data_IF_433659688522
#
_entry.id   IF_433659688522
#
_cell.length_a   1.000
_cell.length_b   1.000
_cell.length_c   1.000
_cell.angle_alpha   90.00
_cell.angle_beta   90.00
_cell.angle_gamma   90.00
#
_symmetry.space_group_name_H-M   'P 1'
#
loop_
_entity.id
_entity.type
_entity.pdbx_description
1 polymer ?
#
# COMPACT_ATOMS: atom_id res chain seq x y z
N UNK A 1 11.73 3.21 -5.70
CA UNK A 1 11.28 2.40 -4.69
C UNK A 1 11.93 1.67 -3.65
N UNK A 2 13.43 1.52 -3.48
CA UNK A 2 13.96 0.44 -2.50
C UNK A 2 13.76 0.70 -1.20
N UNK A 3 13.64 2.14 -0.77
CA UNK A 3 13.32 2.57 0.81
C UNK A 3 11.85 2.42 1.20
N UNK A 4 10.76 1.72 0.03
CA UNK A 4 9.53 1.75 0.56
C UNK A 4 9.57 0.15 1.94
N UNK A 5 10.64 -0.96 1.12
CA UNK A 5 11.39 -2.01 2.12
C UNK A 5 11.20 -1.83 3.20
N UNK A 6 11.65 -1.10 3.91
CA UNK A 6 11.93 -0.23 5.50
C UNK A 6 10.70 0.48 6.18
N UNK A 7 9.86 1.04 5.17
CA UNK A 7 8.66 1.10 5.53
C UNK A 7 7.65 0.40 6.95
N UNK A 8 7.86 -0.18 7.00
CA UNK A 8 7.30 -1.16 8.01
C UNK A 8 7.66 -0.73 9.79
N UNK A 9 9.03 -0.56 9.47
CA UNK A 9 9.58 0.15 10.19
C UNK A 9 9.47 1.57 11.20
N UNK A 10 8.69 1.87 9.96
CA UNK A 10 8.39 3.90 10.56
C UNK A 10 6.63 3.86 10.95
N UNK A 11 6.06 3.00 10.94
CA UNK A 11 4.61 2.81 11.13
C UNK A 11 3.98 2.78 12.67
N UNK A 12 5.20 2.73 13.39
CA UNK A 12 5.18 2.66 14.61
C UNK A 12 5.63 4.13 15.54
N UNK A 13 5.75 5.09 14.33
CA UNK A 13 6.39 6.35 15.30
C UNK A 13 5.62 7.01 16.43
N UNK A 14 5.90 7.74 16.48
CA UNK A 14 4.77 9.05 17.25
C UNK A 14 4.23 9.58 16.52
N UNK A 15 3.01 9.75 16.86
CA UNK A 15 1.90 10.68 16.19
C UNK A 15 2.33 11.68 15.26
N UNK A 16 3.20 12.55 15.94
CA UNK A 16 3.87 14.02 15.27
C UNK A 16 4.21 13.12 13.80
N UNK A 17 4.96 12.25 13.80
CA UNK A 17 6.35 11.41 13.29
C UNK A 17 4.52 11.00 11.57
N UNK A 18 4.09 10.37 12.34
CA UNK A 18 3.24 9.32 11.48
C UNK A 18 2.66 10.40 11.00
N UNK A 19 2.32 11.89 11.16
CA UNK A 19 1.55 12.72 10.15
C UNK A 19 2.46 13.38 9.16
N UNK A 20 4.25 13.40 9.22
CA UNK A 20 4.91 13.73 8.71
C UNK A 20 5.36 12.50 7.36
N UNK A 21 4.98 11.18 8.26
CA UNK A 21 4.83 10.01 7.48
C UNK A 21 3.73 10.22 6.05
N UNK A 22 2.39 10.44 6.47
CA UNK A 22 1.38 10.56 5.98
C UNK A 22 1.23 11.38 4.90
N UNK A 23 1.77 12.41 4.73
CA UNK A 23 2.41 13.90 3.96
C UNK A 23 3.23 13.25 2.74
N UNK A 24 4.03 13.35 3.21
CA UNK A 24 5.58 12.35 2.48
C UNK A 24 4.87 11.59 1.43
N UNK A 25 4.04 10.15 2.04
CA UNK A 25 3.55 9.35 1.42
C UNK A 25 2.64 9.53 0.42
N UNK A 26 1.60 10.57 0.55
CA UNK A 26 0.49 11.16 -0.03
C UNK A 26 0.93 12.27 -1.41
N UNK A 27 2.23 12.67 -1.24
CA UNK A 27 3.23 13.36 -1.96
C UNK A 27 3.96 12.66 -2.88
N UNK A 28 4.07 11.34 -2.67
CA UNK A 28 5.19 10.12 -3.21
C UNK A 28 4.06 9.70 -4.42
N UNK A 29 2.51 9.47 -4.00
CA UNK A 29 1.24 8.93 -4.36
C UNK A 29 1.46 9.73 -5.77
N UNK A 30 0.79 11.19 -5.06
CA UNK A 30 0.70 12.25 -6.11
C UNK A 30 1.35 12.27 -7.25
N UNK A 31 2.62 12.45 -7.27
CA UNK A 31 3.68 12.57 -8.02
C UNK A 31 4.56 11.33 -8.82
N UNK A 32 3.75 9.79 -8.41
CA UNK A 32 4.16 9.44 -8.94
C UNK A 32 3.45 7.91 -9.93
N UNK A 33 2.10 8.09 -9.60
CA UNK A 33 1.07 7.19 -9.48
C UNK A 33 0.41 7.76 -10.69
N UNK A 34 -0.32 6.94 -11.76
CA UNK A 34 -0.99 7.61 -12.28
C UNK A 34 -2.28 7.68 -11.75
N UNK A 35 -3.10 8.54 -12.54
CA UNK A 35 -4.20 8.98 -12.25
C UNK A 35 -5.38 7.82 -12.01
N UNK A 36 -5.50 7.17 -13.42
CA UNK A 36 -6.12 5.85 -13.62
C UNK A 36 -4.94 4.24 -13.35
N UNK A 37 -5.65 3.18 -12.94
CA UNK A 37 -4.82 2.29 -12.67
C UNK A 37 -3.78 1.95 -14.15
N UNK A 38 -4.98 1.92 -15.25
CA UNK A 38 -4.75 1.50 -16.28
C UNK A 38 -4.50 2.41 -17.11
N UNK A 39 -3.97 3.40 -16.91
CA UNK A 39 -3.60 4.89 -17.30
C UNK A 39 -1.80 4.64 -18.28
N UNK A 40 -0.91 3.43 -17.77
CA UNK A 40 0.11 3.30 -18.17
C UNK A 40 0.26 2.20 -19.07
N UNK A 41 0.77 1.96 -20.57
CA UNK A 41 0.29 0.93 -21.34
C UNK A 41 1.06 -0.40 -20.57
N UNK A 42 0.90 -2.17 -20.27
CA UNK A 42 1.34 -2.80 -20.72
C UNK A 42 3.10 -2.54 -20.86
N UNK A 43 3.57 -3.47 -20.47
CA UNK A 43 5.11 -3.81 -20.74
C UNK A 43 6.01 -2.80 -20.75
N UNK A 44 5.58 -1.13 -20.26
CA UNK A 44 6.06 0.06 -20.42
C UNK A 44 7.00 0.12 -18.82
N UNK A 45 7.90 1.04 -19.26
CA UNK A 45 8.97 0.78 -17.81
C UNK A 45 7.95 1.80 -16.41
N UNK A 46 7.33 2.96 -16.76
CA UNK A 46 6.55 3.15 -16.29
C UNK A 46 5.29 2.52 -15.30
N UNK A 47 4.41 1.52 -16.12
CA UNK A 47 3.98 0.77 -15.83
C UNK A 47 4.57 -0.50 -14.90
N UNK A 48 5.30 -0.95 -14.98
CA UNK A 48 6.49 -1.72 -14.44
C UNK A 48 6.94 -0.99 -12.96
N UNK A 49 7.44 0.03 -12.86
CA UNK A 49 7.52 0.34 -12.12
C UNK A 49 6.40 1.39 -11.14
N UNK A 50 5.19 1.21 -11.65
CA UNK A 50 4.21 1.54 -10.84
C UNK A 50 3.70 0.19 -9.87
N UNK A 51 3.37 -0.82 -10.45
CA UNK A 51 3.24 -2.23 -10.40
C UNK A 51 4.33 -3.02 -9.22
N UNK A 52 5.45 -2.38 -9.51
CA UNK A 52 6.79 -2.98 -8.45
C UNK A 52 6.60 -2.20 -7.15
N UNK A 53 5.94 -0.72 -7.44
CA UNK A 53 5.99 0.03 -6.27
C UNK A 53 4.55 -0.01 -5.48
N UNK A 54 3.44 -0.49 -5.94
CA UNK A 54 2.28 -1.10 -5.53
C UNK A 54 2.18 -2.53 -4.54
N UNK A 55 3.37 -3.54 -5.25
CA UNK A 55 3.64 -4.41 -4.23
C UNK A 55 4.36 -4.32 -3.36
N UNK A 56 5.33 -3.41 -3.06
CA UNK A 56 6.10 -3.23 -2.35
C UNK A 56 5.65 -2.49 -0.92
N UNK A 57 4.40 -1.28 -1.71
CA UNK A 57 3.52 -0.76 -0.19
C UNK A 57 2.55 -2.34 0.43
N UNK A 58 1.95 -2.93 -0.56
CA UNK A 58 1.39 -4.14 -0.09
C UNK A 58 2.03 -4.79 0.77
N UNK A 59 3.20 -5.68 0.93
CA UNK A 59 4.17 -6.29 1.24
C UNK A 59 4.51 -5.55 2.48
N UNK A 60 4.77 -4.19 2.38
CA UNK A 60 5.24 -2.98 4.00
C UNK A 60 3.67 -3.24 4.54
N UNK A 61 2.53 -3.04 3.75
CA UNK A 61 1.17 -3.21 5.32
C UNK A 61 0.93 -4.29 5.48
N UNK A 62 0.95 -5.53 4.76
CA UNK A 62 0.99 -6.94 5.38
C UNK A 62 2.13 -7.38 6.51
N UNK A 63 3.52 -6.83 6.51
CA UNK A 63 4.26 -6.84 7.34
C UNK A 63 4.03 -5.93 8.68
N UNK A 64 3.60 -4.79 8.40
CA UNK A 64 3.28 -3.63 9.33
C UNK A 64 1.91 -3.64 9.92
N UNK A 65 1.21 -4.59 9.24
CA UNK A 65 -0.48 -4.23 9.44
C UNK A 65 -0.96 -2.81 10.40
N UNK A 66 -0.09 -1.73 9.61
CA UNK A 66 -0.35 -0.21 9.68
C UNK A 66 -1.93 0.61 9.26
N UNK A 67 -2.14 0.79 10.34
CA UNK A 67 -3.64 1.45 9.68
C UNK A 67 -3.69 2.69 9.05
N UNK A 68 -2.34 3.37 9.07
CA UNK A 68 -1.93 4.38 8.02
C UNK A 68 -2.04 3.91 6.59
N UNK A 69 -1.01 2.97 6.15
CA UNK A 69 -0.87 2.57 5.16
C UNK A 69 -1.96 1.85 4.61
N UNK A 70 -3.10 0.65 5.36
CA UNK A 70 -4.24 0.50 4.92
C UNK A 70 -5.03 1.39 4.17
N UNK A 71 -5.70 2.60 5.24
CA UNK A 71 -5.97 3.86 4.87
C UNK A 71 -5.44 4.43 3.22
N UNK A 72 -3.93 4.68 3.06
CA UNK A 72 -3.61 5.37 1.48
C UNK A 72 -3.76 4.59 0.62
N UNK A 73 -3.17 2.78 0.94
CA UNK A 73 -3.65 1.95 -0.09
C UNK A 73 -5.33 1.66 -0.37
N UNK A 74 -6.14 1.88 0.33
CA UNK A 74 -7.70 1.43 -0.11
C UNK A 74 -7.82 2.90 -0.33
N UNK A 75 -7.38 3.97 -0.73
CA UNK A 75 -7.46 5.54 -1.13
C UNK A 75 -7.20 4.96 -2.67
N UNK A 76 -5.71 4.10 -2.50
CA UNK A 76 -4.99 4.49 -4.27
C UNK A 76 -6.37 3.11 -4.73
N UNK A 77 -6.83 2.17 -4.38
CA UNK A 77 -7.54 1.06 -5.17
C UNK A 77 -8.94 1.50 -5.84
N UNK A 78 -9.34 2.23 -4.28
CA UNK A 78 -10.48 2.97 -4.58
C UNK A 78 -10.95 3.82 -5.73
N UNK A 79 -9.88 4.64 -6.80
CA UNK A 79 -9.57 5.64 -7.46
C UNK A 79 -10.36 4.92 -8.79
N UNK A 80 -10.30 3.87 -8.86
CA UNK A 80 -10.88 2.48 -10.10
C UNK A 80 -12.20 2.18 -9.74
N UNK A 81 -13.41 1.84 -10.45
CA UNK A 81 -14.15 0.91 -10.21
C UNK A 81 -13.85 -0.52 -10.45
N UNK A 82 -12.65 -0.95 -11.09
CA UNK A 82 -11.91 -1.91 -11.34
C UNK A 82 -9.87 -1.84 -11.65
N UNK A 83 -9.90 -2.20 -10.52
CA UNK A 83 -8.54 -1.76 -10.53
C UNK A 83 -7.29 -2.57 -11.20
N UNK A 84 -6.55 -2.19 -11.59
CA UNK A 84 -5.39 -3.52 -12.46
C UNK A 84 -4.65 -4.49 -11.86
N UNK A 85 -4.69 -4.00 -10.53
CA UNK A 85 -4.01 -4.80 -9.40
C UNK A 85 -4.98 -5.21 -8.08
N UNK A 86 -6.57 -5.49 -8.40
CA UNK A 86 -7.16 -5.79 -7.48
C UNK A 86 -6.95 -6.77 -6.91
N UNK A 87 -6.68 -8.19 -7.37
CA UNK A 87 -6.58 -9.02 -7.02
C UNK A 87 -4.89 -9.26 -5.95
N UNK A 88 -4.22 -9.12 -5.97
CA UNK A 88 -3.30 -8.26 -5.51
C UNK A 88 -3.74 -7.69 -3.87
N UNK A 89 -4.31 -6.67 -4.08
CA UNK A 89 -4.96 -5.71 -2.94
C UNK A 89 -5.56 -6.70 -1.73
N UNK A 90 -6.07 -7.27 -2.61
CA UNK A 90 -7.51 -8.64 -2.28
C UNK A 90 -7.18 -9.76 -1.17
N UNK A 91 -5.50 -10.60 -2.03
CA UNK A 91 -4.92 -11.61 -0.87
C UNK A 91 -4.32 -10.93 0.13
N UNK A 92 -3.82 -9.59 -0.15
CA UNK A 92 -2.85 -8.87 1.17
C UNK A 92 -4.10 -8.43 2.32
N UNK A 93 -5.23 -8.03 1.98
CA UNK A 93 -6.49 -7.97 2.78
C UNK A 93 -7.02 -8.85 3.74
N UNK A 94 -7.15 -10.46 2.66
CA UNK A 94 -7.61 -11.09 3.31
C UNK A 94 -5.97 -11.68 4.36
N UNK A 95 -5.03 -11.60 3.78
CA UNK A 95 -3.94 -12.20 4.49
C UNK A 95 -3.73 -11.73 6.22
N UNK A 96 -3.81 -9.89 6.19
CA UNK A 96 -4.39 -9.07 7.41
C UNK A 96 -5.47 -9.87 8.15
N UNK A 97 -6.71 -9.92 7.50
CA UNK A 97 -7.58 -10.47 8.40
C UNK A 97 -7.26 -11.86 8.77
N UNK A 98 -7.21 -12.56 8.08
CA UNK A 98 -6.66 -13.86 8.81
C UNK A 98 -5.30 -13.79 9.99
N UNK A 99 -5.00 -13.31 9.93
CA UNK A 99 -3.79 -12.89 11.36
C UNK A 99 -4.76 -12.21 12.14
N UNK A 100 -5.00 -11.32 12.06
CA UNK A 100 -6.72 -10.63 13.60
C UNK A 100 -7.26 -11.71 13.80
N UNK A 101 -7.70 -13.00 13.18
CA UNK A 101 -8.74 -13.90 13.45
C UNK A 101 -7.77 -14.73 14.12
N UNK A 102 -6.63 -15.14 13.74
CA UNK A 102 -5.93 -16.37 14.36
C UNK A 102 -5.97 -15.48 16.36
N UNK A 103 -5.26 -14.16 16.28
CA UNK A 103 -5.29 -13.42 17.69
C UNK A 103 -6.53 -13.83 17.96
N UNK A 104 -7.86 -13.87 17.39
CA UNK A 104 -8.93 -13.81 18.70
C UNK A 104 -9.49 -15.08 19.41
N UNK A 105 -8.92 -16.24 18.34
CA UNK A 105 -9.04 -17.46 18.84
C UNK A 105 -7.83 -18.03 19.42
N UNK A 106 -6.52 -17.59 19.75
CA UNK A 106 -5.50 -18.15 20.74
C UNK A 106 -5.68 -17.05 21.93
N UNK A 107 -6.37 -16.37 21.93
CA UNK A 107 -6.53 -15.49 23.72
C UNK A 107 -7.70 -16.20 23.99
#
# INVERSE_FOLDING_TARGET
TKAVIILPFFTQLPEENLVTLKNALNHFIASHFPMKSDEFPKGTLRYNNYVDCVKKLLDALELSQSPLLLQILTEVLCRDNRHVMEEAFQICFQNIAKRYHILYTVW
#
